data_IF_176922666423
#
_entry.id   IF_176922666423
#
_cell.length_a   1.000
_cell.length_b   1.000
_cell.length_c   1.000
_cell.angle_alpha   90.00
_cell.angle_beta   90.00
_cell.angle_gamma   90.00
#
_symmetry.space_group_name_H-M   'P 1'
#
loop_
_entity.id
_entity.type
_entity.pdbx_description
1 polymer ?
#
# COMPACT_ATOMS: atom_id res chain seq x y z
N UNK A 1 18.27 44.50 24.47
CA UNK A 1 18.56 44.04 25.41
C UNK A 1 19.95 42.54 24.82
N UNK A 2 20.80 42.68 25.11
CA UNK A 2 21.51 41.61 24.69
C UNK A 2 21.99 40.62 26.25
N UNK A 3 22.08 39.28 25.94
CA UNK A 3 22.59 38.55 26.90
C UNK A 3 23.26 37.55 26.36
N UNK A 4 24.21 37.45 26.91
CA UNK A 4 25.74 36.98 26.38
C UNK A 4 26.00 35.06 26.82
N UNK A 5 26.38 34.74 25.72
CA UNK A 5 26.86 33.42 25.90
C UNK A 5 28.08 33.52 26.80
N UNK A 6 28.51 32.28 28.06
CA UNK A 6 29.41 31.25 27.81
C UNK A 6 29.25 30.92 29.27
N UNK A 7 29.60 29.45 29.27
CA UNK A 7 30.19 28.61 30.43
C UNK A 7 30.36 27.36 29.88
N UNK A 8 30.70 26.35 29.89
CA UNK A 8 32.05 25.77 30.19
C UNK A 8 31.57 24.14 29.26
N UNK A 9 32.88 24.02 28.89
CA UNK A 9 33.46 22.66 28.93
C UNK A 9 34.11 21.55 29.71
N UNK A 10 33.56 20.90 30.42
CA UNK A 10 34.21 19.60 31.34
C UNK A 10 34.94 18.17 30.68
N UNK A 11 36.01 18.27 30.52
CA UNK A 11 36.35 17.33 29.95
C UNK A 11 36.57 15.98 30.63
N UNK A 12 36.22 14.78 30.91
CA UNK A 12 36.54 13.81 32.33
C UNK A 12 36.89 13.00 31.12
N UNK A 13 38.33 12.03 31.86
CA UNK A 13 38.87 11.00 31.00
C UNK A 13 38.63 9.96 31.03
N UNK A 14 38.96 8.80 30.02
CA UNK A 14 38.64 7.47 30.57
C UNK A 14 39.95 7.12 31.33
N UNK A 15 39.63 5.62 31.88
CA UNK A 15 40.96 4.40 31.92
C UNK A 15 40.27 3.80 31.03
N UNK A 16 41.51 3.04 30.48
CA UNK A 16 41.40 1.71 29.47
C UNK A 16 41.63 0.44 30.90
N UNK A 17 41.07 -0.67 30.33
CA UNK A 17 41.42 -2.04 31.42
C UNK A 17 41.02 -3.26 31.04
N UNK A 18 42.05 -3.46 30.40
CA UNK A 18 42.03 -5.41 30.33
C UNK A 18 40.95 -6.29 29.83
N UNK A 19 41.47 -6.83 28.22
CA UNK A 19 40.63 -8.32 28.32
C UNK A 19 41.53 -9.03 28.84
N UNK A 20 40.49 -10.17 29.18
CA UNK A 20 40.78 -11.59 29.41
C UNK A 20 40.64 -12.46 28.43
N UNK A 21 41.62 -13.46 27.57
CA UNK A 21 41.10 -14.16 27.00
C UNK A 21 40.45 -15.84 27.03
N UNK A 22 39.74 -16.36 26.04
CA UNK A 22 39.26 -17.46 25.56
C UNK A 22 38.96 -18.47 26.57
N UNK A 23 37.61 -19.38 26.43
CA UNK A 23 37.26 -20.26 26.46
C UNK A 23 36.75 -20.75 25.35
N UNK A 24 36.93 -21.85 24.66
CA UNK A 24 36.38 -22.53 23.17
C UNK A 24 35.23 -23.20 23.49
N UNK A 25 34.28 -23.24 22.68
CA UNK A 25 33.09 -24.22 22.92
C UNK A 25 33.15 -25.25 22.05
N UNK A 26 33.41 -26.53 22.20
CA UNK A 26 33.64 -27.51 21.68
C UNK A 26 32.32 -27.62 20.55
N UNK A 27 32.50 -27.83 18.93
CA UNK A 27 31.28 -28.71 18.62
C UNK A 27 30.79 -30.18 18.93
N UNK A 28 29.74 -29.96 18.82
CA UNK A 28 29.61 -31.72 19.68
C UNK A 28 28.66 -32.06 18.01
N UNK A 29 29.45 -32.98 17.43
CA UNK A 29 29.45 -33.86 16.67
C UNK A 29 28.15 -35.12 17.29
N UNK A 30 26.83 -35.03 17.01
CA UNK A 30 26.03 -36.44 17.31
C UNK A 30 26.00 -36.93 15.81
N UNK A 31 26.24 -38.28 15.82
CA UNK A 31 27.06 -39.49 15.17
C UNK A 31 25.76 -40.41 15.85
N UNK A 32 24.38 -40.85 15.27
CA UNK A 32 23.87 -42.38 15.70
C UNK A 32 24.09 -42.39 14.98
N UNK A 33 23.72 -43.68 14.06
CA UNK A 33 23.51 -44.67 13.41
C UNK A 33 22.57 -46.02 13.77
N UNK A 34 21.52 -45.76 13.34
CA UNK A 34 20.60 -47.06 13.06
C UNK A 34 20.60 -47.76 11.73
N UNK A 35 21.12 -48.62 11.29
CA UNK A 35 20.94 -49.84 10.22
C UNK A 35 19.91 -50.20 10.68
N UNK A 36 18.88 -50.24 10.09
CA UNK A 36 18.15 -51.47 10.49
C UNK A 36 17.75 -52.69 8.97
N UNK A 37 18.39 -53.55 9.57
CA UNK A 37 18.67 -54.75 8.97
C UNK A 37 17.45 -55.73 7.85
N UNK A 38 17.49 -55.54 6.66
CA UNK A 38 16.15 -56.66 5.99
C UNK A 38 17.42 -57.59 5.31
N UNK A 39 17.53 -58.63 5.34
CA UNK A 39 18.04 -59.79 5.06
C UNK A 39 17.93 -59.88 3.25
N UNK A 40 18.91 -61.11 3.01
CA UNK A 40 18.50 -61.40 1.14
C UNK A 40 17.62 -62.89 1.20
N UNK A 41 16.84 -62.91 0.27
CA UNK A 41 16.37 -64.05 -0.59
C UNK A 41 15.03 -63.62 -1.44
N UNK A 42 15.15 -63.90 -2.70
CA UNK A 42 15.89 -65.27 -3.50
C UNK A 42 15.71 -64.70 -4.98
N UNK A 43 17.36 -65.18 -5.64
CA UNK A 43 17.76 -65.36 -6.78
C UNK A 43 16.94 -66.41 -7.24
N UNK A 44 16.05 -66.82 -8.05
CA UNK A 44 16.55 -67.88 -9.40
C UNK A 44 15.42 -68.05 -9.97
N UNK A 45 15.48 -67.82 -11.38
CA UNK A 45 15.42 -68.85 -12.64
C UNK A 45 14.84 -67.78 -14.29
N UNK A 46 15.71 -67.67 -15.00
CA UNK A 46 16.35 -68.75 -15.73
C UNK A 46 15.78 -68.50 -17.78
N UNK A 47 16.86 -67.81 -17.85
CA UNK A 47 16.62 -68.34 -19.64
C UNK A 47 15.35 -68.04 -20.60
N UNK A 48 15.51 -67.34 -21.82
CA UNK A 48 15.15 -67.78 -22.93
C UNK A 48 15.21 -66.17 -24.25
N UNK A 49 16.19 -66.96 -24.82
CA UNK A 49 17.09 -66.61 -26.17
C UNK A 49 16.15 -66.27 -26.78
N UNK A 50 15.46 -64.77 -27.60
CA UNK A 50 15.43 -64.66 -28.77
C UNK A 50 15.77 -63.34 -29.37
N UNK A 51 16.59 -62.52 -30.08
CA UNK A 51 17.18 -61.75 -31.01
C UNK A 51 15.49 -61.23 -31.93
N UNK A 52 15.45 -60.20 -31.60
CA UNK A 52 14.95 -59.59 -32.56
C UNK A 52 15.35 -58.29 -32.33
N UNK A 53 15.81 -57.84 -33.47
CA UNK A 53 16.70 -56.64 -34.40
C UNK A 53 15.20 -55.93 -34.92
N UNK A 54 15.02 -54.74 -34.00
CA UNK A 54 14.19 -53.49 -34.65
C UNK A 54 14.59 -52.20 -34.38
N UNK A 55 15.21 -51.51 -35.40
CA UNK A 55 15.66 -50.37 -35.63
C UNK A 55 15.20 -48.94 -34.40
N UNK A 56 16.46 -48.02 -34.45
CA UNK A 56 16.47 -47.35 -33.22
C UNK A 56 15.80 -45.97 -34.08
N UNK A 57 14.67 -45.47 -33.81
CA UNK A 57 14.01 -44.07 -34.00
C UNK A 57 13.72 -43.43 -32.78
N UNK A 58 14.50 -42.87 -32.18
CA UNK A 58 14.98 -41.99 -30.85
C UNK A 58 14.23 -40.62 -31.28
N UNK A 59 12.88 -40.74 -30.97
CA UNK A 59 12.11 -39.40 -31.32
C UNK A 59 12.69 -38.54 -29.45
N UNK A 60 13.64 -37.75 -29.54
CA UNK A 60 14.14 -36.74 -28.82
C UNK A 60 12.43 -35.90 -28.66
N UNK A 61 11.67 -36.31 -27.91
CA UNK A 61 10.39 -34.72 -27.41
C UNK A 61 10.94 -34.44 -26.25
N UNK A 62 12.03 -33.41 -26.69
CA UNK A 62 12.73 -32.48 -26.14
C UNK A 62 10.84 -31.53 -25.59
N UNK A 63 10.18 -31.94 -24.93
CA UNK A 63 8.94 -31.21 -24.21
C UNK A 63 9.87 -29.78 -23.67
N UNK A 64 9.86 -28.77 -24.64
CA UNK A 64 9.72 -27.54 -24.49
C UNK A 64 8.54 -27.31 -23.71
N UNK A 65 8.66 -27.42 -22.02
CA UNK A 65 7.90 -26.41 -21.63
C UNK A 65 8.02 -24.91 -22.33
N UNK A 66 7.03 -24.63 -23.19
CA UNK A 66 6.92 -23.15 -22.84
C UNK A 66 6.22 -22.64 -21.62
N UNK A 67 7.17 -21.83 -21.14
CA UNK A 67 6.51 -21.03 -19.84
C UNK A 67 6.34 -20.20 -20.48
N UNK A 68 4.67 -20.09 -20.32
CA UNK A 68 3.28 -19.18 -21.11
C UNK A 68 4.03 -17.89 -19.95
N UNK A 69 4.82 -17.00 -21.15
CA UNK A 69 5.06 -15.74 -20.64
C UNK A 69 4.22 -15.05 -21.00
N UNK A 70 3.99 -14.97 -19.00
CA UNK A 70 2.76 -14.01 -19.03
C UNK A 70 2.64 -12.73 -19.65
N UNK A 71 1.88 -12.20 -20.28
CA UNK A 71 1.61 -10.79 -20.70
C UNK A 71 2.05 -9.94 -20.13
N UNK A 72 2.81 -9.02 -20.38
CA UNK A 72 3.07 -7.91 -19.32
C UNK A 72 1.63 -6.98 -19.16
N UNK A 73 1.45 -7.23 -17.54
CA UNK A 73 0.24 -6.23 -17.39
C UNK A 73 -0.08 -5.00 -18.67
N UNK A 74 1.00 -4.29 -18.40
CA UNK A 74 0.88 -3.05 -19.59
C UNK A 74 0.41 -3.16 -20.51
N UNK A 75 1.11 -4.30 -21.53
CA UNK A 75 0.57 -4.90 -22.52
C UNK A 75 -1.28 -5.54 -22.68
N UNK A 76 -1.85 -6.02 -21.55
CA UNK A 76 -3.01 -6.10 -21.28
C UNK A 76 -3.61 -5.18 -21.21
N UNK A 77 -3.44 -3.73 -20.47
CA UNK A 77 -3.98 -2.64 -20.30
C UNK A 77 -4.24 -1.97 -21.67
N UNK A 78 -3.32 -1.96 -22.11
CA UNK A 78 -2.73 -1.18 -23.66
C UNK A 78 -3.98 -2.06 -24.75
N UNK A 79 -4.17 -3.17 -24.75
CA UNK A 79 -4.74 -4.12 -25.69
C UNK A 79 -6.70 -3.98 -25.21
N UNK A 80 -6.50 -3.69 -24.09
CA UNK A 80 -7.96 -3.77 -23.07
C UNK A 80 -8.82 -2.53 -23.52
N UNK A 81 -7.45 -1.16 -23.54
CA UNK A 81 -7.51 0.03 -23.71
C UNK A 81 -8.22 0.85 -22.34
N UNK A 82 -8.05 0.28 -21.23
CA UNK A 82 -8.62 0.93 -20.42
C UNK A 82 -7.29 0.32 -19.06
N UNK A 83 -7.28 0.55 -18.24
CA UNK A 83 -6.65 0.88 -16.33
C UNK A 83 -7.87 -0.04 -15.31
N UNK A 84 -8.03 -1.49 -14.84
CA UNK A 84 -9.18 -1.63 -14.07
C UNK A 84 -8.16 -1.53 -12.68
N UNK A 85 -9.14 -1.33 -12.01
CA UNK A 85 -8.63 -0.25 -10.14
C UNK A 85 -9.64 -0.63 -9.49
N UNK A 86 -8.79 -1.56 -8.42
CA UNK A 86 -9.92 -1.88 -7.45
C UNK A 86 -9.62 -0.82 -6.32
N UNK A 87 -11.22 -0.37 -5.77
CA UNK A 87 -11.33 0.43 -4.59
C UNK A 87 -12.16 0.18 -3.80
N UNK A 88 -12.19 1.46 -3.21
CA UNK A 88 -13.45 0.28 -1.39
C UNK A 88 -14.88 0.65 -2.12
N UNK A 89 -15.59 -0.71 -1.79
CA UNK A 89 -16.60 -1.47 -1.72
C UNK A 89 -17.71 -0.35 -0.75
N UNK A 90 -17.41 -0.02 0.45
CA UNK A 90 -18.17 1.05 1.28
C UNK A 90 -18.53 2.46 0.73
N UNK A 91 -17.18 2.70 -0.53
CA UNK A 91 -17.33 4.58 -0.98
C UNK A 91 -17.20 5.60 0.52
N UNK A 92 -15.56 5.16 0.58
CA UNK A 92 -14.45 5.76 1.45
C UNK A 92 -14.98 7.37 1.36
N UNK A 93 -15.61 8.13 1.90
CA UNK A 93 -14.65 9.61 1.35
C UNK A 93 -13.68 9.98 1.74
N UNK A 94 -13.43 10.81 0.67
CA UNK A 94 -11.85 11.43 0.67
C UNK A 94 -10.75 10.49 -0.14
N UNK A 95 -11.13 8.71 -0.17
CA UNK A 95 -9.89 7.83 -1.03
C UNK A 95 -10.72 7.51 -2.41
N UNK A 96 -11.95 6.84 -2.06
CA UNK A 96 -12.76 6.39 -2.65
C UNK A 96 -14.33 6.01 -2.84
N UNK A 97 -15.02 7.03 -3.17
CA UNK A 97 -16.50 7.30 -3.13
C UNK A 97 -16.99 7.48 -4.37
N UNK A 98 -18.34 7.11 -4.85
CA UNK A 98 -18.57 8.08 -5.89
C UNK A 98 -19.54 9.12 -5.43
N UNK A 99 -19.79 10.49 -6.23
CA UNK A 99 -20.15 11.83 -5.85
C UNK A 99 -21.86 11.20 -6.50
N UNK A 100 -22.35 12.89 -5.99
CA UNK A 100 -24.14 12.71 -6.20
C UNK A 100 -24.19 12.67 -7.66
N UNK A 101 -23.08 12.48 -8.97
CA UNK A 101 -23.18 11.91 -10.35
C UNK A 101 -22.80 10.84 -10.52
N UNK A 102 -22.79 10.05 -9.19
CA UNK A 102 -22.13 8.33 -9.16
C UNK A 102 -20.67 8.32 -10.21
N UNK A 103 -20.30 9.51 -10.28
CA UNK A 103 -18.99 9.45 -10.19
C UNK A 103 -17.54 9.24 -9.49
N UNK A 104 -16.92 7.94 -9.68
CA UNK A 104 -16.00 8.04 -8.32
C UNK A 104 -14.82 8.75 -8.44
N UNK A 105 -14.43 9.20 -6.94
CA UNK A 105 -14.14 10.77 -6.40
C UNK A 105 -12.64 10.15 -4.90
N UNK A 106 -11.82 11.11 -5.33
CA UNK A 106 -10.72 10.21 -4.24
C UNK A 106 -9.75 10.13 -4.24
N UNK A 107 -8.77 10.16 -3.36
CA UNK A 107 -7.23 10.53 -3.26
C UNK A 107 -6.99 8.98 -4.22
N UNK A 108 -7.50 7.45 -3.73
CA UNK A 108 -6.73 6.44 -4.48
C UNK A 108 -7.73 6.50 -6.31
N UNK A 109 -8.61 6.81 -6.03
CA UNK A 109 -9.28 7.02 -7.62
C UNK A 109 -8.43 7.90 -8.53
N UNK A 110 -7.83 9.21 -8.04
CA UNK A 110 -7.45 9.96 -8.76
C UNK A 110 -5.49 8.98 -8.90
N UNK A 111 -4.84 8.69 -7.89
CA UNK A 111 -3.71 8.23 -8.16
C UNK A 111 -3.85 7.26 -9.60
N UNK A 112 -5.54 5.78 -9.49
CA UNK A 112 -5.56 5.44 -10.75
C UNK A 112 -5.79 5.95 -12.03
N UNK A 113 -6.22 7.32 -11.92
CA UNK A 113 -6.40 8.58 -13.11
C UNK A 113 -4.85 8.64 -13.57
N UNK A 114 -4.25 9.03 -12.66
CA UNK A 114 -2.75 9.21 -12.95
C UNK A 114 -2.27 8.11 -13.66
N UNK A 115 -2.15 7.04 -13.10
CA UNK A 115 -1.59 5.71 -13.65
C UNK A 115 -2.60 5.78 -15.33
N UNK A 116 -3.68 5.85 -15.29
CA UNK A 116 -4.19 5.99 -16.88
C UNK A 116 -3.64 6.88 -17.33
N UNK A 117 -3.68 8.06 -17.04
CA UNK A 117 -3.01 8.84 -17.85
C UNK A 117 -1.56 8.98 -18.36
N UNK A 118 -0.75 9.00 -17.47
CA UNK A 118 0.41 8.06 -17.80
C UNK A 118 0.81 6.92 -19.54
N UNK A 119 -0.38 5.84 -19.35
CA UNK A 119 -0.37 5.14 -20.19
C UNK A 119 -0.74 5.58 -21.25
N UNK A 120 -2.13 6.59 -21.06
CA UNK A 120 -3.09 6.46 -22.30
C UNK A 120 -3.01 7.97 -23.09
N UNK A 121 -2.37 8.78 -22.05
CA UNK A 121 -2.56 10.32 -22.35
C UNK A 121 -3.97 10.57 -21.87
N UNK A 122 -5.01 10.17 -21.04
CA UNK A 122 -6.30 10.03 -20.66
C UNK A 122 -6.86 9.75 -19.49
N UNK A 123 -6.70 10.14 -18.24
CA UNK A 123 -7.07 9.73 -17.26
C UNK A 123 -8.38 8.72 -16.95
N UNK A 124 -8.96 9.06 -18.18
CA UNK A 124 -10.80 8.72 -17.81
C UNK A 124 -11.12 7.32 -19.02
N UNK A 125 -9.33 7.02 -19.16
CA UNK A 125 -9.02 5.31 -19.67
C UNK A 125 -9.15 4.72 -17.83
N UNK A 126 -9.88 4.80 -16.81
CA UNK A 126 -9.98 3.47 -15.93
C UNK A 126 -11.43 3.13 -15.58
N UNK A 127 -11.23 1.99 -15.22
CA UNK A 127 -12.59 1.44 -14.45
C UNK A 127 -12.63 1.54 -12.94
N UNK A 128 -13.45 1.06 -12.58
CA UNK A 128 -13.32 0.92 -10.85
C UNK A 128 -14.22 -0.40 -10.55
N UNK A 129 -13.49 -1.02 -10.25
CA UNK A 129 -13.89 -2.41 -9.52
C UNK A 129 -14.09 -2.27 -7.61
N UNK A 130 -15.63 -2.37 -7.26
CA UNK A 130 -15.41 -2.43 -5.89
C UNK A 130 -15.45 -3.35 -5.26
N UNK A 131 -14.28 -3.43 -4.15
CA UNK A 131 -13.68 -4.71 -3.43
C UNK A 131 -13.87 -4.53 -2.33
N UNK A 132 -14.41 -5.69 -1.13
CA UNK A 132 -13.97 -5.65 0.35
C UNK A 132 -12.76 -5.57 0.86
N UNK A 133 -12.59 -5.82 2.18
CA UNK A 133 -11.40 -5.93 2.76
C UNK A 133 -10.57 -7.66 2.91
N UNK A 134 -11.64 -8.31 2.44
CA UNK A 134 -10.97 -9.99 2.42
C UNK A 134 -10.90 -10.00 0.79
N UNK A 135 -11.77 -9.60 -0.14
CA UNK A 135 -11.47 -9.97 -1.68
C UNK A 135 -10.49 -8.89 -2.42
N UNK A 136 -9.93 -8.15 -2.05
CA UNK A 136 -9.05 -7.56 -2.88
C UNK A 136 -7.83 -7.82 -3.45
N UNK A 137 -7.33 -8.63 -2.12
CA UNK A 137 -6.04 -9.40 -2.52
C UNK A 137 -6.10 -10.42 -3.37
N UNK A 138 -7.00 -11.62 -3.58
CA UNK A 138 -7.50 -12.07 -4.54
C UNK A 138 -8.09 -12.02 -5.57
N UNK A 139 -8.39 -11.03 -5.75
CA UNK A 139 -9.00 -9.72 -7.44
C UNK A 139 -7.81 -9.46 -7.92
N UNK A 140 -6.55 -9.26 -6.88
CA UNK A 140 -5.50 -8.38 -7.68
C UNK A 140 -4.65 -9.55 -7.88
N UNK A 141 -4.47 -10.71 -7.14
CA UNK A 141 -3.57 -11.82 -7.74
C UNK A 141 -3.97 -12.80 -8.84
N UNK A 142 -5.87 -12.80 -9.06
CA UNK A 142 -6.00 -13.10 -10.37
C UNK A 142 -6.00 -12.30 -11.38
N UNK A 143 -5.89 -11.27 -11.37
CA UNK A 143 -6.15 -10.33 -11.96
C UNK A 143 -7.07 -9.78 -12.68
N UNK A 144 -8.15 -9.87 -11.66
CA UNK A 144 -9.31 -9.03 -11.86
C UNK A 144 -9.21 -7.56 -11.82
N UNK A 145 -7.66 -7.07 -11.37
CA UNK A 145 -7.80 -5.55 -11.09
C UNK A 145 -6.16 -5.90 -11.66
N UNK A 146 -6.01 -4.64 -12.20
CA UNK A 146 -4.35 -4.84 -12.28
C UNK A 146 -3.75 -3.65 -11.34
N UNK A 147 -4.08 -2.98 -11.34
CA UNK A 147 -3.94 -2.11 -9.51
C UNK A 147 -4.85 -2.32 -9.01
N UNK A 148 -4.43 -2.33 -7.37
CA UNK A 148 -5.19 -2.32 -6.43
C UNK A 148 -5.15 -0.60 -5.69
N UNK A 149 -6.06 0.12 -5.84
CA UNK A 149 -5.74 1.60 -4.95
C UNK A 149 -6.70 1.64 -3.74
N UNK A 150 -6.78 0.90 -2.57
CA UNK A 150 -7.99 0.99 -2.03
C UNK A 150 -7.77 1.12 -0.89
N UNK A 151 -7.15 2.29 -0.14
CA UNK A 151 -6.71 2.36 1.22
C UNK A 151 -5.67 0.97 2.08
N UNK A 152 -5.26 0.58 1.42
CA UNK A 152 -4.10 -0.31 1.74
C UNK A 152 -3.17 -0.74 2.44
N UNK A 153 -2.60 -1.16 3.59
CA UNK A 153 -1.92 -0.97 4.39
C UNK A 153 -0.52 -1.55 4.12
N UNK A 154 0.76 -1.06 3.77
CA UNK A 154 1.63 -1.73 3.76
C UNK A 154 2.12 -2.75 4.78
N UNK A 155 2.19 -3.86 4.43
CA UNK A 155 2.90 -4.63 5.85
C UNK A 155 3.93 -5.74 4.67
N UNK A 156 4.50 -6.25 6.09
CA UNK A 156 5.59 -7.51 5.40
C UNK A 156 4.82 -9.08 4.74
N UNK A 157 3.41 -9.43 5.88
CA UNK A 157 2.93 -10.34 4.93
C UNK A 157 1.77 -10.14 4.12
N UNK A 158 1.84 -8.33 3.53
CA UNK A 158 0.72 -8.23 2.19
C UNK A 158 2.01 -8.13 0.98
N UNK A 159 3.50 -7.99 1.33
CA UNK A 159 4.06 -7.78 0.21
C UNK A 159 4.79 -9.34 0.40
N UNK A 160 5.46 -9.84 1.26
CA UNK A 160 5.79 -10.85 0.68
C UNK A 160 5.05 -12.14 1.14
N UNK A 161 3.97 -12.64 1.52
CA UNK A 161 3.47 -13.91 1.77
C UNK A 161 2.20 -13.85 0.47
N UNK A 162 1.20 -12.49 0.42
CA UNK A 162 0.77 -12.17 -0.50
C UNK A 162 1.24 -11.92 -2.34
N UNK A 163 2.73 -12.21 -1.80
CA UNK A 163 3.43 -11.37 -3.22
C UNK A 163 2.89 -10.56 -4.00
N UNK A 164 2.62 -8.87 -3.06
CA UNK A 164 2.50 -8.22 -3.54
C UNK A 164 3.96 -6.86 -3.80
N UNK A 165 3.98 -6.29 -4.40
CA UNK A 165 4.40 -4.45 -4.39
C UNK A 165 3.87 -3.92 -4.34
N UNK A 166 4.03 -2.51 -3.45
CA UNK A 166 3.72 -1.58 -2.85
C UNK A 166 4.39 0.01 -3.82
N UNK A 167 3.70 0.64 -4.00
CA UNK A 167 3.84 1.55 -5.49
C UNK A 167 4.36 2.59 -4.60
N UNK A 168 4.81 2.67 -3.16
CA UNK A 168 4.50 3.70 -2.30
C UNK A 168 3.86 4.32 -1.38
N UNK A 169 3.53 4.96 -0.63
CA UNK A 169 3.21 5.35 0.63
C UNK A 169 2.26 6.83 -0.01
N UNK A 170 0.96 6.30 -0.23
CA UNK A 170 0.00 8.00 -0.97
C UNK A 170 -0.72 8.14 0.41
N UNK A 171 -1.07 7.66 1.69
CA UNK A 171 -1.43 8.13 2.87
C UNK A 171 -0.46 7.54 4.29
N UNK A 172 -0.04 8.20 5.07
CA UNK A 172 0.37 7.98 6.17
C UNK A 172 -0.55 8.30 7.20
N UNK A 173 -0.74 7.34 7.70
CA UNK A 173 -2.00 6.84 8.50
C UNK A 173 -1.78 6.10 10.13
N UNK A 174 -2.91 6.02 10.77
CA UNK A 174 -2.71 5.06 11.85
C UNK A 174 -4.42 4.91 12.39
N UNK A 175 -4.36 3.88 13.15
CA UNK A 175 -5.77 3.16 13.67
C UNK A 175 -5.97 4.17 15.04
N UNK A 176 -7.25 4.38 15.14
CA UNK A 176 -7.86 5.25 16.15
C UNK A 176 -9.24 4.60 16.31
N UNK A 177 -9.80 5.28 16.89
CA UNK A 177 -11.65 5.02 17.80
C UNK A 177 -12.62 6.54 17.58
N UNK A 178 -13.83 5.85 17.40
CA UNK A 178 -14.61 6.70 17.11
C UNK A 178 -15.67 6.54 18.35
N UNK A 179 -16.20 7.83 19.26
CA UNK A 179 -17.56 7.23 20.11
C UNK A 179 -18.06 8.23 19.93
N UNK A 180 -19.46 7.55 20.58
CA UNK A 180 -20.37 8.78 20.43
C UNK A 180 -20.61 9.50 21.93
N UNK A 181 -20.54 10.70 21.73
CA UNK A 181 -19.90 11.27 23.05
C UNK A 181 -21.10 11.53 24.18
N UNK A 182 -22.34 11.29 23.53
CA UNK A 182 -23.76 11.18 24.30
C UNK A 182 -23.70 9.84 25.13
N UNK A 183 -23.63 9.11 24.08
CA UNK A 183 -23.40 7.66 24.71
C UNK A 183 -22.44 7.78 25.72
N UNK A 184 -21.37 7.90 25.60
CA UNK A 184 -20.18 8.22 26.45
C UNK A 184 -19.33 8.91 26.81
N UNK A 185 -20.16 9.66 27.71
CA UNK A 185 -19.88 11.10 28.11
C UNK A 185 -19.03 11.28 29.02
N UNK A 186 -17.90 11.60 29.01
CA UNK A 186 -16.39 11.78 29.63
C UNK A 186 -14.94 10.99 29.23
N UNK A 187 -15.81 10.04 27.96
CA UNK A 187 -14.77 8.95 27.33
C UNK A 187 -13.99 10.29 26.35
N UNK A 188 -13.07 10.10 26.72
CA UNK A 188 -12.04 10.70 25.83
C UNK A 188 -10.33 10.32 25.67
N UNK A 189 -10.34 9.15 26.08
CA UNK A 189 -8.82 8.43 25.86
C UNK A 189 -9.43 6.52 25.26
N UNK A 190 -8.69 6.31 24.31
CA UNK A 190 -9.08 5.03 23.88
C UNK A 190 -8.41 4.16 25.29
N UNK A 191 -8.16 4.58 26.24
CA UNK A 191 -7.48 3.42 27.55
C UNK A 191 -8.73 3.81 28.50
N UNK A 192 -10.14 4.38 27.95
CA UNK A 192 -11.38 4.34 28.98
C UNK A 192 -11.98 3.17 28.15
N UNK A 193 -11.97 2.86 27.39
CA UNK A 193 -12.17 1.50 26.31
C UNK A 193 -12.43 0.35 26.96
N UNK A 194 -12.44 -0.04 28.11
CA UNK A 194 -12.07 -1.32 29.04
C UNK A 194 -13.86 -1.76 29.22
N UNK A 195 -13.54 -3.11 28.59
CA UNK A 195 -15.20 -3.91 28.74
C UNK A 195 -16.39 -3.10 27.49
N UNK A 196 -15.73 -1.96 26.55
CA UNK A 196 -16.27 -2.00 25.55
C UNK A 196 -16.28 -3.13 24.46
N UNK A 197 -18.48 -2.86 23.90
CA UNK A 197 -18.06 -3.72 22.68
C UNK A 197 -17.76 -2.37 21.29
N UNK A 198 -16.78 -3.19 20.34
CA UNK A 198 -16.02 -2.25 19.33
C UNK A 198 -16.48 -2.71 17.95
N UNK A 199 -17.06 -1.99 17.29
CA UNK A 199 -17.22 -2.29 15.88
C UNK A 199 -15.75 -2.59 15.05
N UNK A 200 -15.60 -3.63 13.70
CA UNK A 200 -14.21 -3.77 13.46
C UNK A 200 -14.88 -4.51 12.03
N UNK A 201 -13.80 -4.23 10.90
CA UNK A 201 -14.17 -4.97 9.96
C UNK A 201 -13.23 -5.92 9.68
N UNK A 202 -13.29 -7.26 9.33
CA UNK A 202 -12.15 -8.64 9.30
C UNK A 202 -11.52 -8.31 7.83
N UNK A 203 -10.59 -8.78 8.16
CA UNK A 203 -9.72 -9.08 6.86
C UNK A 203 -8.63 -8.00 6.65
N UNK A 204 -8.62 -6.83 7.90
CA UNK A 204 -7.89 -5.39 8.39
C UNK A 204 -6.88 -6.08 9.27
N UNK A 205 -5.84 -4.68 8.88
CA UNK A 205 -4.80 -4.99 10.18
C UNK A 205 -5.29 -3.87 11.17
N UNK A 206 -6.72 -3.75 11.40
CA UNK A 206 -7.03 -2.74 12.06
C UNK A 206 -8.23 -4.15 13.14
N UNK A 207 -7.91 -4.89 12.61
CA UNK A 207 -8.81 -6.22 13.44
C UNK A 207 -7.79 -6.70 14.07
N UNK A 208 -6.20 -6.95 13.75
CA UNK A 208 -5.36 -7.60 14.42
C UNK A 208 -4.91 -6.60 15.67
N UNK A 209 -4.13 -5.51 15.14
CA UNK A 209 -4.17 -4.13 16.06
C UNK A 209 -5.42 -3.66 17.33
N UNK A 210 -6.24 -4.17 16.89
CA UNK A 210 -7.37 -4.16 17.87
C UNK A 210 -7.13 -5.30 19.32
N UNK A 211 -6.95 -6.49 19.10
CA UNK A 211 -6.88 -6.95 19.60
C UNK A 211 -5.09 -6.97 20.73
N UNK A 212 -4.07 -6.60 19.69
CA UNK A 212 -2.69 -6.12 20.42
C UNK A 212 -2.58 -4.73 21.34
N UNK A 213 -3.70 -3.84 21.10
CA UNK A 213 -3.74 -2.71 21.93
C UNK A 213 -4.01 -2.94 23.47
N UNK A 214 -5.52 -3.69 23.02
CA UNK A 214 -6.31 -4.18 24.74
C UNK A 214 -5.41 -4.94 25.36
N UNK A 215 -4.95 -6.15 24.75
CA UNK A 215 -3.80 -7.24 25.22
C UNK A 215 -2.37 -6.18 26.16
N UNK A 216 -2.24 -5.42 25.20
CA UNK A 216 -0.47 -4.78 25.87
C UNK A 216 -1.06 -4.10 27.06
N UNK A 217 -2.35 -3.11 27.14
CA UNK A 217 -2.81 -2.32 27.70
C UNK A 217 -3.63 -3.25 29.06
N UNK A 218 -3.68 -4.56 29.12
CA UNK A 218 -4.50 -5.44 30.16
C UNK A 218 -6.07 -4.86 30.34
N UNK A 219 -6.54 -4.43 29.08
CA UNK A 219 -8.00 -4.06 28.92
C UNK A 219 -8.65 -5.18 28.36
N UNK A 220 -10.22 -5.52 28.56
CA UNK A 220 -11.55 -6.44 28.04
C UNK A 220 -11.78 -5.87 27.23
N UNK A 221 -12.25 -6.48 26.42
CA UNK A 221 -13.02 -6.17 25.27
C UNK A 221 -13.84 -7.05 24.71
N UNK A 222 -14.97 -6.65 24.31
CA UNK A 222 -15.93 -7.41 23.34
C UNK A 222 -16.00 -7.08 21.82
N UNK A 223 -15.18 -8.00 20.42
CA UNK A 223 -15.30 -7.49 19.24
C UNK A 223 -16.62 -7.91 18.81
N UNK A 224 -17.04 -7.25 17.94
CA UNK A 224 -18.38 -7.00 16.76
C UNK A 224 -17.68 -6.73 15.42
N UNK A 225 -17.43 -8.27 14.93
CA UNK A 225 -16.50 -7.99 13.92
C UNK A 225 -17.83 -8.37 12.55
N UNK A 226 -17.47 -7.63 11.58
CA UNK A 226 -18.21 -7.35 10.02
C UNK A 226 -17.56 -7.51 8.86
N UNK A 227 -18.13 -8.87 8.25
CA UNK A 227 -17.33 -8.74 6.99
C UNK A 227 -17.52 -7.60 5.86
N UNK A 228 -18.27 -7.14 6.04
CA UNK A 228 -18.22 -5.26 5.20
C UNK A 228 -18.13 -4.50 5.96
N UNK A 229 -17.88 -3.13 5.80
CA UNK A 229 -17.39 -1.84 6.27
C UNK A 229 -18.80 -1.24 6.17
N UNK A 230 -20.16 -1.45 5.18
CA UNK A 230 -21.16 -1.22 5.40
C UNK A 230 -22.12 -1.76 6.72
N UNK A 231 -21.88 -2.68 6.84
CA UNK A 231 -22.23 -3.57 7.97
C UNK A 231 -21.96 -2.79 9.42
N UNK A 232 -20.63 -2.86 9.81
CA UNK A 232 -19.69 -2.26 10.15
C UNK A 232 -20.33 -0.47 10.93
N UNK A 233 -20.52 0.09 9.97
CA UNK A 233 -21.09 1.08 10.08
C UNK A 233 -22.44 1.77 10.26
N UNK A 234 -23.33 0.45 9.91
CA UNK A 234 -24.60 0.40 10.45
C UNK A 234 -24.76 0.24 11.82
N UNK A 235 -24.31 -0.78 12.12
CA UNK A 235 -24.22 -1.49 13.59
C UNK A 235 -23.72 -0.64 14.78
N UNK A 236 -22.69 0.53 13.97
CA UNK A 236 -22.18 1.61 14.71
C UNK A 236 -23.04 2.36 15.03
N UNK A 237 -23.83 2.98 13.97
CA UNK A 237 -24.92 4.32 14.28
C UNK A 237 -26.39 3.89 14.54
N UNK A 238 -26.72 2.56 14.31
CA UNK A 238 -27.80 2.14 14.98
C UNK A 238 -26.97 1.49 17.10
N UNK A 239 -26.15 1.93 17.50
CA UNK A 239 -25.89 1.72 18.76
C UNK A 239 -25.61 0.30 19.00
N UNK A 240 -25.06 -0.42 18.01
CA UNK A 240 -24.98 -2.26 18.23
C UNK A 240 -23.35 -1.98 19.00
N UNK A 241 -22.70 -1.04 18.96
CA UNK A 241 -21.21 -0.83 19.22
C UNK A 241 -20.92 0.15 19.87
N UNK A 242 -20.16 0.72 20.92
CA UNK A 242 -19.89 1.39 21.69
C UNK A 242 -19.10 2.65 21.50
N UNK A 243 -18.29 1.74 20.45
CA UNK A 243 -16.90 2.34 19.91
C UNK A 243 -16.82 1.67 18.30
N UNK A 244 -15.92 2.65 17.41
CA UNK A 244 -15.72 2.07 16.01
C UNK A 244 -14.26 2.05 15.97
N UNK A 245 -13.31 0.99 15.51
CA UNK A 245 -11.90 1.00 15.09
C UNK A 245 -11.98 1.15 13.77
N UNK A 246 -11.16 2.05 12.88
CA UNK A 246 -10.53 1.70 11.38
C UNK A 246 -9.26 2.62 11.81
N UNK A 247 -8.93 2.91 10.45
CA UNK A 247 -7.90 3.84 9.92
C UNK A 247 -8.55 5.40 10.66
N UNK A 248 -7.61 6.25 11.17
CA UNK A 248 -8.18 7.48 11.67
C UNK A 248 -8.81 8.02 10.33
N UNK A 249 -8.08 8.80 9.25
CA UNK A 249 -9.22 8.98 7.86
C UNK A 249 -9.93 8.36 7.80
N UNK A 250 -10.35 7.44 8.28
CA UNK A 250 -11.25 6.41 7.44
C UNK A 250 -12.78 6.76 8.28
N UNK A 251 -12.12 6.67 9.75
CA UNK A 251 -13.32 7.50 10.94
C UNK A 251 -13.80 8.72 10.69
N UNK A 252 -13.15 9.84 10.10
CA UNK A 252 -13.39 10.80 9.93
C UNK A 252 -14.83 10.81 8.38
N UNK A 253 -14.23 9.76 7.82
CA UNK A 253 -15.33 9.86 6.47
C UNK A 253 -16.56 8.87 6.97
N UNK A 254 -16.19 7.67 7.60
CA UNK A 254 -17.39 7.29 8.53
C UNK A 254 -18.59 8.47 8.84
N UNK A 255 -17.71 9.06 9.98
CA UNK A 255 -18.27 10.30 10.84
C UNK A 255 -19.53 11.41 9.96
N UNK A 256 -18.89 11.58 8.54
CA UNK A 256 -20.01 12.41 7.58
C UNK A 256 -21.26 11.03 7.28
N UNK A 257 -21.32 10.33 7.66
CA UNK A 257 -22.21 9.73 6.69
C UNK A 257 -23.34 9.06 8.14
N UNK A 258 -23.16 9.06 9.32
CA UNK A 258 -23.60 9.04 10.54
C UNK A 258 -24.73 9.63 11.06
N UNK A 259 -26.05 9.21 11.38
CA UNK A 259 -27.52 9.79 11.75
C UNK A 259 -27.23 11.19 12.34
N UNK A 260 -26.02 11.30 13.14
CA UNK A 260 -25.58 12.43 14.24
C UNK A 260 -24.18 12.74 14.35
N UNK A 261 -23.76 13.20 12.92
CA UNK A 261 -22.31 13.16 12.92
C UNK A 261 -21.53 14.27 14.16
N UNK A 262 -21.74 15.12 14.64
CA UNK A 262 -21.16 16.21 15.58
C UNK A 262 -21.49 15.26 17.47
N UNK A 263 -22.17 14.57 17.25
CA UNK A 263 -22.41 13.54 18.42
C UNK A 263 -21.22 12.82 18.38
N UNK A 264 -20.71 12.46 17.73
CA UNK A 264 -19.66 11.35 17.17
C UNK A 264 -18.02 12.35 17.10
N UNK A 265 -17.37 11.87 18.53
CA UNK A 265 -16.03 12.12 18.58
C UNK A 265 -14.54 11.11 18.31
N UNK A 266 -13.80 11.49 17.43
CA UNK A 266 -12.80 10.26 17.02
C UNK A 266 -11.67 10.87 18.17
N UNK A 267 -11.03 9.52 18.71
CA UNK A 267 -10.52 9.73 20.24
C UNK A 267 -8.67 9.94 19.80
N UNK A 268 -7.92 10.98 20.83
CA UNK A 268 -6.61 11.04 20.01
C UNK A 268 -5.43 10.65 19.64
N UNK A 269 -5.82 8.85 20.65
CA UNK A 269 -4.88 7.77 20.40
C UNK A 269 -4.74 7.52 18.84
N UNK A 270 -3.67 7.24 18.42
CA UNK A 270 -3.40 6.57 17.08
C UNK A 270 -2.54 4.97 17.64
N UNK A 271 -3.71 3.82 17.53
CA UNK A 271 -2.35 2.85 17.99
C UNK A 271 -1.66 2.00 16.91
N UNK A 272 -1.67 2.32 16.02
CA UNK A 272 -0.60 1.72 14.72
C UNK A 272 -0.23 2.73 13.67
N UNK A 273 0.54 2.30 13.12
CA UNK A 273 0.93 2.52 11.84
C UNK A 273 0.64 1.87 10.66
N UNK A 274 -0.48 2.93 9.94
CA UNK A 274 -0.73 2.67 8.74
C UNK A 274 -0.10 2.92 7.38
N UNK A 275 0.38 2.59 6.55
CA UNK A 275 1.35 3.40 5.72
C UNK A 275 0.67 2.90 4.22
N UNK A 276 -0.35 3.39 4.12
CA UNK A 276 -1.58 3.17 2.70
C UNK A 276 -0.95 3.39 1.46
N UNK A 277 -1.06 2.59 0.56
CA UNK A 277 -0.54 2.64 -0.51
C UNK A 277 -1.20 1.69 -1.66
N UNK A 278 -1.11 1.99 -3.02
CA UNK A 278 -1.55 1.53 -4.10
C UNK A 278 -0.20 -0.07 -4.32
N UNK A 279 -1.00 -0.86 -4.71
CA UNK A 279 0.21 -2.29 -4.66
C UNK A 279 -0.50 -2.89 -6.21
N UNK A 280 0.40 -3.45 -6.76
CA UNK A 280 0.06 -4.77 -7.49
C UNK A 280 0.71 -5.92 -7.76
N UNK A 281 0.76 -7.09 -8.72
CA UNK A 281 1.42 -8.35 -8.22
C UNK A 281 2.75 -8.44 -8.60
N UNK A 282 3.53 -9.05 -7.83
CA UNK A 282 4.76 -9.54 -7.96
C UNK A 282 5.23 -9.98 -9.28
N UNK A 283 6.23 -10.31 -10.05
CA UNK A 283 6.66 -10.50 -10.97
C UNK A 283 6.71 -9.89 -12.18
N UNK A 284 5.79 -8.87 -12.46
CA UNK A 284 5.70 -7.67 -13.43
C UNK A 284 6.93 -6.50 -12.92
N UNK A 285 8.12 -6.47 -12.32
CA UNK A 285 8.52 -5.25 -12.81
C UNK A 285 8.46 -4.17 -13.74
N UNK A 286 8.29 -3.95 -15.02
CA UNK A 286 8.10 -2.89 -15.75
C UNK A 286 6.26 -2.31 -14.97
N UNK A 287 5.55 -3.02 -14.99
CA UNK A 287 4.16 -2.93 -13.71
C UNK A 287 4.06 -2.30 -13.04
N UNK A 288 5.31 -3.01 -12.22
CA UNK A 288 5.43 -2.27 -10.56
C UNK A 288 6.15 -0.72 -10.95
N UNK A 289 7.11 -0.85 -11.73
CA UNK A 289 7.72 0.95 -12.02
C UNK A 289 6.82 1.79 -12.50
N UNK A 290 5.78 1.41 -13.36
CA UNK A 290 4.70 2.30 -13.95
C UNK A 290 4.29 3.03 -12.96
N UNK A 291 3.66 2.23 -11.94
CA UNK A 291 2.95 2.27 -10.81
C UNK A 291 3.87 2.92 -9.87
N UNK A 292 4.69 2.65 -9.42
CA UNK A 292 5.71 3.63 -8.75
C UNK A 292 6.05 5.09 -9.03
N UNK A 293 6.34 4.68 -9.98
CA UNK A 293 7.18 6.07 -10.92
C UNK A 293 6.21 7.29 -10.82
N UNK A 294 4.67 6.65 -11.23
CA UNK A 294 3.44 7.84 -11.13
C UNK A 294 3.42 8.17 -10.27
N UNK A 295 3.57 7.71 -8.93
CA UNK A 295 3.44 8.22 -7.46
C UNK A 295 4.35 9.47 -7.13
N UNK A 296 6.15 8.59 -7.46
CA UNK A 296 7.15 10.04 -7.26
C UNK A 296 7.10 11.26 -8.28
N UNK A 297 6.26 10.99 -10.08
CA UNK A 297 5.88 11.72 -10.58
C UNK A 297 5.27 13.27 -9.93
N UNK A 298 4.19 12.21 -9.26
CA UNK A 298 2.77 13.61 -8.13
C UNK A 298 3.69 14.18 -7.41
N UNK A 299 4.76 13.66 -6.93
CA UNK A 299 5.31 14.45 -5.82
C UNK A 299 6.26 15.43 -6.21
N UNK A 300 7.45 14.45 -7.06
CA UNK A 300 8.21 15.31 -7.97
C UNK A 300 7.21 16.97 -8.52
N UNK A 301 6.34 16.93 -9.13
CA UNK A 301 5.61 17.50 -9.46
C UNK A 301 5.16 19.08 -8.24
N UNK A 302 4.24 18.46 -7.40
CA UNK A 302 4.03 19.36 -6.12
C UNK A 302 5.60 19.90 -5.51
N UNK A 303 6.41 19.50 -5.35
CA UNK A 303 8.08 19.88 -4.70
C UNK A 303 8.49 20.69 -5.89
N UNK A 304 8.27 20.87 -7.44
CA UNK A 304 8.78 21.40 -8.30
C UNK A 304 7.75 22.63 -9.00
N UNK A 305 6.52 22.78 -7.98
CA UNK A 305 5.64 23.83 -8.15
C UNK A 305 4.84 23.57 -9.78
N UNK A 306 4.83 22.25 -10.22
CA UNK A 306 4.05 21.92 -11.47
C UNK A 306 2.36 21.62 -10.88
N UNK A 307 1.64 22.22 -11.71
CA UNK A 307 0.18 22.22 -11.22
C UNK A 307 -1.07 22.13 -12.45
N UNK A 308 -1.42 21.52 -11.92
CA UNK A 308 -3.28 21.11 -13.40
C UNK A 308 -2.92 22.41 -13.89
N UNK A 309 -3.00 23.87 -13.70
CA UNK A 309 -3.05 25.18 -14.13
C UNK A 309 -1.99 25.58 -14.92
N UNK A 310 -0.70 24.86 -14.57
CA UNK A 310 0.42 25.69 -15.11
C UNK A 310 1.45 24.90 -16.08
N UNK A 311 1.07 23.21 -16.24
CA UNK A 311 1.95 22.04 -16.51
C UNK A 311 2.18 22.64 -18.16
N UNK A 312 1.66 22.96 -18.99
CA UNK A 312 1.87 23.39 -20.45
C UNK A 312 2.71 23.97 -20.22
N UNK A 313 2.49 25.34 -19.44
CA UNK A 313 3.44 26.17 -19.48
C UNK A 313 4.76 26.43 -19.26
N UNK A 314 4.94 25.05 -17.85
CA UNK A 314 5.82 24.86 -17.03
C UNK A 314 6.67 23.87 -18.60
N UNK A 315 6.24 23.20 -19.47
CA UNK A 315 7.51 22.34 -20.56
C UNK A 315 8.15 24.03 -21.11
N UNK A 316 8.07 24.67 -21.04
CA UNK A 316 9.01 26.03 -21.85
C UNK A 316 9.90 26.61 -20.69
N UNK A 317 9.92 25.73 -19.06
CA UNK A 317 10.77 26.34 -18.34
C UNK A 317 12.56 26.38 -18.85
N UNK A 318 12.64 26.97 -18.29
CA UNK A 318 14.76 27.02 -18.48
C UNK A 318 14.95 26.19 -17.06
N UNK A 319 14.48 25.38 -16.09
CA UNK A 319 14.98 24.96 -15.36
C UNK A 319 15.15 23.50 -15.67
N UNK A 320 16.77 22.93 -15.77
CA UNK A 320 16.92 21.85 -16.61
C UNK A 320 15.73 20.11 -15.35
N UNK A 321 16.07 20.49 -14.61
CA UNK A 321 14.78 19.46 -13.75
C UNK A 321 13.22 19.11 -13.51
N UNK A 322 12.65 20.46 -14.40
CA UNK A 322 11.73 20.68 -14.76
C UNK A 322 11.48 20.29 -15.97
N UNK A 323 12.14 20.45 -17.30
CA UNK A 323 12.50 20.00 -18.42
C UNK A 323 12.88 18.35 -18.69
N UNK A 324 13.75 17.78 -17.41
CA UNK A 324 13.66 16.40 -17.41
C UNK A 324 12.23 15.82 -16.82
N UNK A 325 11.81 16.10 -15.56
CA UNK A 325 10.74 15.71 -15.37
C UNK A 325 9.28 15.61 -16.13
N UNK A 326 9.13 16.84 -16.73
CA UNK A 326 7.95 17.20 -17.79
C UNK A 326 8.54 16.38 -19.21
N UNK A 327 9.88 16.04 -20.01
CA UNK A 327 10.17 14.68 -20.60
C UNK A 327 10.47 15.95 -21.88
N UNK A 328 10.65 17.46 -21.76
CA UNK A 328 10.47 18.23 -22.94
C UNK A 328 12.24 18.44 -23.26
N UNK A 329 13.41 17.81 -23.17
CA UNK A 329 14.78 17.66 -23.33
C UNK A 329 14.94 16.97 -24.45
N UNK A 330 15.76 17.35 -25.48
CA UNK A 330 15.47 16.93 -26.86
C UNK A 330 15.56 15.58 -27.42
N UNK A 331 16.71 14.83 -26.19
CA UNK A 331 17.10 13.34 -25.84
C UNK A 331 16.23 12.43 -25.04
N UNK A 332 14.71 13.12 -24.54
CA UNK A 332 14.41 12.51 -23.49
C UNK A 332 14.06 10.79 -23.87
N UNK A 333 14.14 9.85 -22.82
CA UNK A 333 13.74 8.57 -23.19
C UNK A 333 13.24 8.16 -22.07
N UNK A 334 12.83 8.71 -20.28
CA UNK A 334 12.47 8.27 -19.36
C UNK A 334 11.33 7.71 -19.46
N UNK A 335 10.45 7.99 -20.11
CA UNK A 335 9.06 7.35 -20.40
C UNK A 335 9.26 6.02 -21.55
N UNK A 336 9.98 6.63 -22.59
CA UNK A 336 10.14 5.03 -23.65
C UNK A 336 10.87 4.00 -22.77
N UNK A 337 11.77 4.53 -22.05
CA UNK A 337 12.46 3.54 -21.09
C UNK A 337 11.50 2.37 -19.98
N UNK A 338 10.53 3.33 -19.64
CA UNK A 338 8.78 3.16 -18.63
C UNK A 338 7.98 2.06 -19.82
N UNK A 339 8.15 2.50 -21.04
CA UNK A 339 7.49 2.00 -22.27
C UNK A 339 5.94 3.00 -22.49
N UNK A 340 6.12 4.44 -22.15
CA UNK A 340 5.21 5.60 -21.98
C UNK A 340 5.94 6.43 -22.93
N UNK A 341 5.33 7.00 -23.26
CA UNK A 341 5.40 8.73 -24.40
C UNK A 341 6.41 9.25 -23.60
N UNK A 342 7.07 10.57 -23.94
CA UNK A 342 7.93 10.70 -23.16
C UNK A 342 7.18 12.00 -22.29
N UNK A 343 6.05 12.62 -22.35
CA UNK A 343 5.14 13.32 -21.66
C UNK A 343 4.36 12.52 -20.77
N UNK A 344 4.54 11.77 -20.67
CA UNK A 344 3.81 10.98 -19.47
C UNK A 344 3.43 11.79 -18.05
N UNK A 345 4.74 12.23 -16.86
CA UNK A 345 4.14 13.49 -16.24
C UNK A 345 3.20 14.57 -16.83
N UNK A 346 3.74 15.35 -18.00
CA UNK A 346 2.31 16.33 -18.34
C UNK A 346 0.97 15.70 -18.36
N UNK A 347 0.79 14.16 -18.91
CA UNK A 347 -0.23 13.65 -19.12
C UNK A 347 -1.42 13.96 -17.68
N UNK A 348 -0.22 13.17 -16.60
CA UNK A 348 -0.48 12.62 -15.32
C UNK A 348 -1.02 14.09 -14.70
N UNK A 349 -0.09 14.89 -14.75
CA UNK A 349 -0.43 16.66 -14.27
C UNK A 349 -2.01 17.37 -14.78
N UNK A 350 -1.88 17.00 -16.15
CA UNK A 350 -2.78 17.47 -16.81
C UNK A 350 -4.48 16.62 -16.40
N UNK A 351 -4.22 16.01 -16.17
CA UNK A 351 -5.28 14.90 -15.71
C UNK A 351 -6.08 14.72 -14.01
N UNK A 352 -5.15 15.08 -13.10
CA UNK A 352 -5.35 14.94 -11.49
C UNK A 352 -4.43 15.67 -10.78
N UNK A 353 -3.63 16.88 -11.55
CA UNK A 353 -2.68 17.84 -10.76
C UNK A 353 -1.60 17.16 -10.20
N UNK A 354 -0.91 17.83 -9.25
CA UNK A 354 -0.07 16.58 -8.45
C UNK A 354 -0.53 16.77 -7.16
N UNK A 355 0.70 15.47 -6.17
CA UNK A 355 -0.12 15.04 -5.20
C UNK A 355 -0.51 16.32 -3.99
N UNK A 356 -0.36 17.58 -3.96
CA UNK A 356 -0.85 18.52 -2.89
C UNK A 356 -2.16 18.65 -3.39
N UNK A 357 -2.46 18.92 -4.65
CA UNK A 357 -3.80 19.06 -5.12
C UNK A 357 -4.62 18.03 -5.22
N UNK A 358 -4.16 16.50 -5.42
CA UNK A 358 -4.83 15.88 -4.68
C UNK A 358 -5.38 15.73 -3.51
N UNK A 359 -4.39 15.93 -2.73
CA UNK A 359 -4.46 15.63 -1.27
C UNK A 359 -5.70 16.94 -0.81
N UNK A 360 -5.37 18.09 -1.05
CA UNK A 360 -6.62 19.05 -0.48
C UNK A 360 -7.42 18.95 -0.94
N UNK A 361 -7.94 18.84 -2.24
CA UNK A 361 -9.42 18.33 -3.07
C UNK A 361 -10.20 17.46 -2.47
N UNK A 362 -9.15 16.11 -2.10
CA UNK A 362 -9.91 14.64 -1.78
C UNK A 362 -10.29 14.70 -0.18
N UNK A 363 -9.47 15.40 0.95
CA UNK A 363 -9.05 14.87 2.01
C UNK A 363 -8.40 16.34 2.66
N UNK A 364 -7.95 17.36 2.24
CA UNK A 364 -7.73 18.33 2.80
C UNK A 364 -8.84 19.43 3.07
N UNK A 365 -7.74 21.09 3.06
CA UNK A 365 -9.03 22.05 3.29
C UNK A 365 -10.46 22.01 2.10
N UNK A 366 -10.34 21.68 1.26
CA UNK A 366 -10.86 21.64 -0.17
C UNK A 366 -12.12 20.24 0.01
N UNK A 367 -11.77 19.66 0.85
CA UNK A 367 -13.01 18.50 1.41
C UNK A 367 -13.21 18.95 2.25
N UNK A 368 -14.64 17.84 2.33
CA UNK A 368 -15.34 17.93 3.86
C UNK A 368 -14.77 17.24 5.13
N UNK A 369 -13.69 16.65 5.05
CA UNK A 369 -12.93 15.85 5.70
C UNK A 369 -12.03 17.26 6.54
N UNK A 370 -11.46 17.89 5.83
CA UNK A 370 -10.48 19.03 6.08
C UNK A 370 -9.24 18.84 7.27
N UNK A 371 -8.70 17.33 6.81
CA UNK A 371 -7.76 16.85 7.48
C UNK A 371 -6.65 17.58 6.94
N UNK A 372 -5.74 17.79 8.37
CA UNK A 372 -4.33 18.92 7.82
C UNK A 372 -3.56 17.75 7.14
N UNK A 373 -2.39 18.50 6.24
CA UNK A 373 -1.27 17.45 5.49
C UNK A 373 -0.67 16.66 6.91
N UNK A 374 -0.41 17.63 7.72
CA UNK A 374 0.55 16.39 8.93
C UNK A 374 1.81 16.34 8.04
N UNK A 375 1.92 15.15 8.51
CA UNK A 375 3.05 13.92 7.99
C UNK A 375 3.25 13.90 6.56
N UNK A 376 1.91 13.64 6.31
CA UNK A 376 1.23 13.78 4.72
C UNK A 376 2.24 14.66 4.01
N UNK A 377 2.75 15.64 4.71
CA UNK A 377 3.22 16.86 4.19
C UNK A 377 4.46 16.08 3.13
N UNK A 378 4.82 17.18 2.20
CA UNK A 378 6.54 17.37 0.93
C UNK A 378 7.64 16.80 2.63
N UNK A 379 8.52 16.46 2.40
CA UNK A 379 9.87 16.60 3.62
C UNK A 379 10.55 17.89 3.64
N UNK A 380 10.58 18.71 2.53
CA UNK A 380 10.56 20.06 2.44
C UNK A 380 9.85 21.10 3.32
N UNK A 381 8.73 20.29 3.82
CA UNK A 381 7.79 21.11 4.89
C UNK A 381 7.44 20.60 6.34
N UNK A 382 8.36 19.75 6.30
CA UNK A 382 8.42 18.70 7.68
C UNK A 382 7.56 17.35 7.60
N UNK A 383 7.05 17.07 6.45
CA UNK A 383 6.12 15.94 6.03
C UNK A 383 7.03 14.65 5.46
N UNK A 384 6.35 13.28 5.32
CA UNK A 384 7.12 11.91 5.16
C UNK A 384 7.24 11.68 3.55
N UNK A 385 6.78 12.79 2.74
CA UNK A 385 6.47 12.42 1.29
C UNK A 385 7.68 12.81 0.37
N UNK A 386 8.06 12.19 0.08
CA UNK A 386 10.00 12.31 -0.91
C UNK A 386 9.66 11.79 -1.60
N UNK A 387 9.82 12.66 -3.01
CA UNK A 387 9.84 11.71 -4.72
C UNK A 387 11.16 11.53 -5.08
N UNK A 388 11.24 10.26 -5.55
CA UNK A 388 12.60 10.13 -6.03
C UNK A 388 12.66 10.92 -7.40
N UNK A 389 14.02 11.21 -7.23
CA UNK A 389 14.64 11.90 -8.19
C UNK A 389 14.50 11.28 -9.77
N UNK A 390 13.97 12.06 -10.97
CA UNK A 390 13.61 11.91 -11.95
C UNK A 390 14.61 12.30 -13.18
N UNK A 391 15.33 10.65 -13.31
CA UNK A 391 17.01 11.12 -14.25
C UNK A 391 17.10 10.04 -14.80
#
# INVERSE_FOLDING_TARGET
>A
MAFDATREREESARPAGAHPAGTGVRRAYFDDGQKAKYGPEQQQRASGMKKILIGLLGVAAVGWTAAAASAATLDDVKAKGFLQCGVNAAGLAGFSAPNDKGEWTGLDVDYCRAVAAAIFGDGSKVKFTPLNAKDRFTALQSGEVDILSRNTTWTISRDTALGLNFAGVTYYDGQGFMVNAKKLPGVNSALQLSGAAICVQSGTTTELNLADYFKANKMEYSPVVFETQQEADAAYDSGRCDAYTTDQSGLYSIRLKLTTPDDHMVLPEIISKEPLGPSVRQGDDKWFDIAKWTYYALLNAEELGITQANVEDMKNSENPEIKRVLGSEADAKIGTDLGLTNDWVVNIVKAVGNYGEIFERNVGSGSPLKIARGINALWTKGGLQYGQPIR
#
